data_IF_128133588702
#
_entry.id   IF_128133588702
#
_cell.length_a   1.000
_cell.length_b   1.000
_cell.length_c   1.000
_cell.angle_alpha   90.00
_cell.angle_beta   90.00
_cell.angle_gamma   90.00
#
_symmetry.space_group_name_H-M   'P 1'
#
loop_
_entity.id
_entity.type
_entity.pdbx_description
1 polymer ?
#
# COMPACT_ATOMS: atom_id res chain seq x y z
N UNK A 1 -74.78 24.61 25.44
CA UNK A 1 -74.27 25.21 25.54
C UNK A 1 -72.80 26.21 26.61
N UNK A 2 -71.86 26.21 26.40
CA UNK A 2 -70.72 26.68 24.88
C UNK A 2 -69.81 25.71 24.71
N UNK A 3 -69.07 25.15 24.07
CA UNK A 3 -67.85 25.25 24.26
C UNK A 3 -66.98 26.13 22.99
N UNK A 4 -65.48 26.44 23.67
CA UNK A 4 -64.69 27.30 23.04
C UNK A 4 -63.62 26.97 24.15
N UNK A 5 -62.11 26.86 23.82
CA UNK A 5 -61.37 26.78 22.55
C UNK A 5 -60.27 25.57 22.56
N UNK A 6 -60.00 25.44 21.83
CA UNK A 6 -58.63 24.75 21.60
C UNK A 6 -57.27 25.88 22.34
N UNK A 7 -55.79 25.11 22.59
CA UNK A 7 -54.92 25.60 22.91
C UNK A 7 -53.99 24.53 22.66
N UNK A 8 -52.73 24.36 21.63
CA UNK A 8 -51.92 23.61 21.44
C UNK A 8 -50.44 23.74 21.92
N UNK A 9 -50.02 22.89 22.90
CA UNK A 9 -48.52 22.93 23.04
C UNK A 9 -48.04 21.91 23.10
N UNK A 10 -47.11 21.59 22.04
CA UNK A 10 -46.67 20.78 21.52
C UNK A 10 -44.76 20.30 22.22
N UNK A 11 -44.98 19.93 23.04
CA UNK A 11 -43.21 19.98 23.23
C UNK A 11 -42.98 18.46 23.82
N UNK A 12 -42.35 17.11 23.28
CA UNK A 12 -41.32 17.12 22.28
C UNK A 12 -39.85 16.80 22.99
N UNK A 13 -40.00 15.70 23.98
CA UNK A 13 -38.53 15.45 23.80
C UNK A 13 -38.01 13.93 23.66
N UNK A 14 -37.02 13.70 23.15
CA UNK A 14 -36.88 12.35 22.09
C UNK A 14 -36.22 11.36 22.94
N UNK A 15 -36.80 10.11 22.68
CA UNK A 15 -35.59 9.07 22.95
C UNK A 15 -34.16 8.94 22.67
N UNK A 16 -33.62 8.41 23.15
CA UNK A 16 -32.30 7.54 22.75
C UNK A 16 -33.10 6.00 23.26
N UNK A 17 -32.91 5.34 21.99
CA UNK A 17 -32.96 3.89 21.89
C UNK A 17 -31.38 3.08 21.59
N UNK A 18 -30.56 3.22 22.46
CA UNK A 18 -29.45 2.34 22.95
C UNK A 18 -29.38 1.07 22.23
N UNK A 19 -29.42 1.12 20.97
CA UNK A 19 -29.09 -0.46 19.85
C UNK A 19 -27.89 -0.39 20.13
N UNK A 20 -27.15 -1.10 20.82
CA UNK A 20 -25.26 -1.69 20.47
C UNK A 20 -25.57 -2.45 19.56
N UNK A 21 -25.76 -2.39 18.49
CA UNK A 21 -25.49 -2.98 17.45
C UNK A 21 -23.77 -3.04 17.76
N UNK A 22 -22.72 -4.10 17.70
CA UNK A 22 -21.50 -4.13 17.77
C UNK A 22 -21.50 -4.48 16.13
N UNK A 23 -21.54 -3.97 14.89
CA UNK A 23 -21.00 -3.93 14.26
C UNK A 23 -19.82 -4.60 14.02
N UNK A 24 -19.63 -5.72 13.90
CA UNK A 24 -18.46 -6.54 13.36
C UNK A 24 -18.10 -5.50 12.19
N UNK A 25 -17.34 -5.22 11.96
CA UNK A 25 -16.66 -4.19 10.70
C UNK A 25 -16.41 -5.17 9.72
N UNK A 26 -17.10 -5.92 9.41
CA UNK A 26 -16.57 -6.44 7.66
C UNK A 26 -15.69 -5.17 7.50
N UNK A 27 -14.40 -6.33 7.17
CA UNK A 27 -13.19 -5.99 6.35
C UNK A 27 -13.51 -5.87 4.84
N UNK A 28 -14.53 -4.94 4.22
CA UNK A 28 -14.75 -4.23 2.82
C UNK A 28 -13.62 -3.85 2.05
N UNK A 29 -13.67 -4.93 1.24
CA UNK A 29 -13.57 -5.31 0.16
C UNK A 29 -11.77 -4.56 -0.33
N UNK A 30 -10.53 -5.01 0.36
CA UNK A 30 -9.03 -4.65 0.18
C UNK A 30 -8.91 -5.11 -1.59
N UNK A 31 -8.61 -3.87 -1.91
CA UNK A 31 -8.51 -3.96 -3.63
C UNK A 31 -7.33 -4.07 -3.83
N UNK A 32 -6.57 -5.21 -3.37
CA UNK A 32 -5.43 -5.97 -3.59
C UNK A 32 -4.91 -6.45 -4.41
N UNK A 33 -6.22 -6.11 -5.82
CA UNK A 33 -6.17 -6.64 -6.96
C UNK A 33 -4.88 -6.16 -7.39
N UNK A 34 -4.60 -4.70 -7.23
CA UNK A 34 -3.77 -3.77 -8.00
C UNK A 34 -2.48 -3.52 -7.01
N UNK A 35 -1.89 -4.73 -6.38
CA UNK A 35 -0.76 -4.85 -5.60
C UNK A 35 -0.57 -5.54 -6.46
N UNK A 36 0.41 -5.57 -7.84
CA UNK A 36 1.01 -6.26 -8.66
C UNK A 36 2.34 -5.35 -9.14
N UNK A 37 3.00 -6.01 -9.45
CA UNK A 37 4.33 -5.56 -9.78
C UNK A 37 4.37 -4.26 -10.95
N UNK A 38 3.40 -4.22 -11.68
CA UNK A 38 2.70 -3.28 -12.68
C UNK A 38 2.04 -2.32 -12.26
N UNK A 39 1.10 -2.68 -10.95
CA UNK A 39 0.32 -1.66 -10.40
C UNK A 39 0.92 -0.85 -9.77
N UNK A 40 1.96 -1.06 -8.91
CA UNK A 40 2.97 -0.20 -8.10
C UNK A 40 3.96 0.44 -8.92
N UNK A 41 4.87 0.50 -9.95
CA UNK A 41 5.14 1.06 -11.03
C UNK A 41 4.29 2.08 -11.75
N UNK A 42 2.90 1.87 -11.94
CA UNK A 42 1.85 2.65 -12.64
C UNK A 42 1.14 4.10 -11.35
N UNK A 43 1.22 3.10 -10.40
CA UNK A 43 0.43 4.50 -9.04
C UNK A 43 1.24 4.73 -7.88
N UNK A 44 2.85 4.67 -7.70
CA UNK A 44 3.93 4.34 -6.66
C UNK A 44 4.73 5.43 -7.75
N UNK A 45 4.73 6.89 -7.04
CA UNK A 45 5.32 8.03 -7.28
C UNK A 45 6.62 7.93 -6.02
N UNK A 46 7.95 7.75 -6.29
CA UNK A 46 8.67 7.61 -5.49
C UNK A 46 8.70 9.14 -5.47
N UNK A 47 9.38 9.42 -3.60
CA UNK A 47 9.26 10.91 -2.95
C UNK A 47 7.91 11.29 -3.08
N UNK A 48 7.48 11.07 -3.33
CA UNK A 48 5.60 11.87 -3.22
C UNK A 48 4.94 10.76 -2.80
N UNK A 49 4.88 10.20 -3.19
CA UNK A 49 3.58 8.99 -2.38
C UNK A 49 3.73 8.65 -1.13
N UNK A 50 2.76 9.40 -0.55
CA UNK A 50 2.65 9.24 1.35
C UNK A 50 2.56 7.72 1.58
N UNK A 51 2.77 7.60 3.20
CA UNK A 51 2.34 6.21 3.40
C UNK A 51 0.99 5.81 3.81
N UNK A 52 0.55 7.00 4.01
CA UNK A 52 -1.51 7.27 4.02
C UNK A 52 -1.87 6.82 2.28
N UNK A 53 -1.34 7.33 1.53
CA UNK A 53 -1.52 6.90 0.13
C UNK A 53 -1.21 5.73 -0.82
N UNK A 54 -0.21 4.84 0.34
CA UNK A 54 -0.35 3.28 -0.22
C UNK A 54 -1.26 2.68 0.45
N UNK A 55 -1.67 3.01 1.92
CA UNK A 55 -2.48 2.13 2.54
C UNK A 55 -3.68 2.90 2.25
N UNK A 56 -4.23 3.38 0.88
CA UNK A 56 -5.56 3.73 0.46
C UNK A 56 -5.41 3.10 -1.18
N UNK A 57 -4.35 2.37 -1.43
CA UNK A 57 -3.87 1.91 -3.04
C UNK A 57 -4.15 0.23 -2.60
N UNK A 58 -3.30 0.05 -1.41
CA UNK A 58 -3.36 -1.27 -1.21
C UNK A 58 -3.59 -1.75 0.24
N UNK A 59 -4.11 -1.09 0.95
CA UNK A 59 -5.01 -1.76 2.65
C UNK A 59 -3.71 -1.60 3.36
N UNK A 60 -3.87 -2.07 4.71
CA UNK A 60 -2.70 -1.91 5.71
C UNK A 60 -1.05 -3.29 4.98
N UNK A 61 -0.09 -2.43 5.29
CA UNK A 61 0.88 -3.24 5.50
C UNK A 61 0.85 -4.82 6.47
N UNK A 62 1.62 -5.99 5.34
CA UNK A 62 1.56 -6.93 6.34
C UNK A 62 2.64 -6.61 7.63
N UNK A 63 3.49 -5.71 7.64
CA UNK A 63 4.37 -5.69 8.22
C UNK A 63 4.63 -4.07 8.42
N UNK A 64 5.30 -3.32 9.65
CA UNK A 64 5.28 -2.05 9.44
C UNK A 64 6.99 -1.84 10.38
N UNK A 65 8.25 -1.35 9.86
CA UNK A 65 8.95 -1.36 10.77
C UNK A 65 9.34 -0.25 11.13
N UNK A 66 9.32 0.22 12.20
CA UNK A 66 9.70 2.25 12.24
C UNK A 66 11.09 2.27 12.83
N UNK A 67 11.87 1.25 12.87
CA UNK A 67 13.36 1.16 12.95
C UNK A 67 14.54 1.32 11.60
N UNK A 68 15.04 3.02 11.83
CA UNK A 68 15.92 3.33 11.05
C UNK A 68 17.02 2.13 10.34
N UNK A 69 17.94 1.50 11.13
CA UNK A 69 18.32 1.00 11.39
C UNK A 69 18.27 -0.69 10.20
N UNK A 70 17.30 -1.08 10.89
CA UNK A 70 16.88 -2.01 10.56
C UNK A 70 16.09 -1.74 8.72
N UNK A 71 15.81 -0.84 8.49
CA UNK A 71 15.02 -0.35 7.24
C UNK A 71 16.33 -0.66 6.63
N UNK A 72 17.71 0.24 6.83
CA UNK A 72 18.82 0.10 6.08
C UNK A 72 19.19 -1.57 5.93
N UNK A 73 19.65 -2.12 6.66
CA UNK A 73 19.68 -3.58 7.33
C UNK A 73 18.90 -4.07 5.91
N UNK A 74 17.69 -3.92 5.82
CA UNK A 74 16.97 -4.95 4.98
C UNK A 74 16.79 -3.81 3.64
N UNK A 75 17.16 -2.67 3.37
CA UNK A 75 17.68 -2.27 1.80
C UNK A 75 18.24 -2.89 1.16
N UNK A 76 19.99 -2.68 2.30
CA UNK A 76 20.88 -3.23 1.87
C UNK A 76 20.79 -4.78 1.23
N UNK A 77 20.17 -5.49 2.58
CA UNK A 77 20.32 -6.99 1.66
C UNK A 77 19.37 -7.22 0.71
N UNK A 78 18.40 -6.81 0.40
CA UNK A 78 17.72 -6.72 -0.80
C UNK A 78 18.59 -6.42 -2.13
N UNK A 79 19.42 -4.87 -1.68
CA UNK A 79 20.26 -4.55 -2.98
C UNK A 79 21.03 -4.97 -3.25
N UNK A 80 21.90 -6.14 -2.57
CA UNK A 80 22.90 -6.91 -2.76
C UNK A 80 22.66 -8.56 -3.23
N UNK A 81 21.20 -8.42 -3.40
CA UNK A 81 21.36 -10.24 -4.15
C UNK A 81 21.22 -10.15 -5.23
N UNK A 82 22.16 -10.14 -6.24
CA UNK A 82 22.55 -10.47 -7.79
C UNK A 82 21.33 -11.39 -8.19
N UNK A 83 21.06 -12.32 -6.99
CA UNK A 83 20.07 -13.31 -8.13
C UNK A 83 18.68 -12.53 -7.92
N UNK A 84 18.26 -11.69 -7.73
CA UNK A 84 17.14 -11.02 -7.09
C UNK A 84 16.33 -10.71 -7.95
N UNK A 85 14.84 -10.88 -8.39
CA UNK A 85 14.05 -10.44 -9.42
C UNK A 85 13.96 -8.76 -9.49
N UNK A 86 14.65 -8.41 -8.52
CA UNK A 86 15.30 -6.81 -9.08
C UNK A 86 16.09 -6.94 -10.00
N UNK A 87 16.98 -7.74 -10.17
CA UNK A 87 18.25 -7.78 -10.78
C UNK A 87 17.39 -8.30 -12.55
N UNK A 88 16.73 -9.24 -12.33
CA UNK A 88 16.40 -9.47 -13.87
C UNK A 88 15.33 -8.86 -14.49
N UNK A 89 14.83 -7.90 -13.34
CA UNK A 89 13.63 -6.76 -14.06
C UNK A 89 14.81 -5.55 -14.59
N UNK A 90 16.08 -5.69 -13.86
CA UNK A 90 16.85 -4.38 -14.82
C UNK A 90 17.39 -4.89 -15.75
N UNK A 91 17.86 -6.10 -16.18
CA UNK A 91 18.19 -6.69 -17.02
C UNK A 91 17.58 -6.52 -18.06
N UNK A 92 16.42 -7.07 -18.04
CA UNK A 92 15.46 -7.69 -19.50
C UNK A 92 14.16 -6.85 -19.59
N UNK A 93 13.91 -5.48 -18.30
CA UNK A 93 12.72 -5.02 -18.81
C UNK A 93 13.17 -3.20 -18.43
N UNK A 94 12.48 -2.78 -18.63
CA UNK A 94 12.27 -0.94 -18.51
C UNK A 94 12.15 -0.16 -17.29
N UNK A 95 11.72 -1.32 -16.46
CA UNK A 95 10.82 -1.45 -15.11
C UNK A 95 11.83 0.13 -14.06
N UNK A 96 13.31 -0.19 -13.91
CA UNK A 96 13.86 0.48 -13.20
C UNK A 96 13.88 2.19 -13.75
N UNK A 97 14.33 1.83 -15.01
CA UNK A 97 14.33 3.23 -15.87
C UNK A 97 13.22 3.88 -16.35
N UNK A 98 11.90 3.74 -16.02
CA UNK A 98 11.10 3.92 -16.07
C UNK A 98 10.07 4.30 -15.10
N UNK A 99 10.74 3.97 -14.03
CA UNK A 99 9.81 4.45 -12.47
C UNK A 99 9.56 6.38 -12.37
N UNK A 100 8.23 6.05 -11.63
CA UNK A 100 7.87 7.64 -11.71
C UNK A 100 8.37 8.34 -10.67
N UNK A 101 8.97 9.49 -10.51
CA UNK A 101 10.16 9.95 -9.23
C UNK A 101 9.59 11.44 -9.53
N UNK A 102 9.15 12.16 -8.28
CA UNK A 102 9.06 13.05 -7.79
C UNK A 102 10.75 13.54 -7.68
N UNK A 103 11.03 14.37 -8.88
CA UNK A 103 12.47 14.83 -8.43
C UNK A 103 12.13 16.59 -8.09
N UNK A 104 11.11 17.00 -7.61
CA UNK A 104 11.09 18.32 -6.73
C UNK A 104 10.31 18.61 -5.28
N UNK A 105 10.86 17.04 -4.98
CA UNK A 105 10.69 17.18 -3.85
C UNK A 105 12.02 17.46 -2.78
N UNK A 106 11.99 17.65 -1.43
CA UNK A 106 12.73 18.25 -0.86
C UNK A 106 13.57 17.01 0.32
N UNK A 107 13.12 15.94 0.14
CA UNK A 107 13.82 15.34 0.68
C UNK A 107 14.83 14.57 0.61
N UNK A 108 15.89 15.19 1.91
CA UNK A 108 17.44 15.34 1.55
C UNK A 108 17.46 14.06 2.34
N UNK A 109 19.05 13.52 1.93
CA UNK A 109 19.29 11.98 2.67
C UNK A 109 18.72 10.89 1.91
N UNK A 110 19.64 10.07 2.95
CA UNK A 110 19.39 8.59 2.38
C UNK A 110 19.07 7.63 4.26
N UNK A 111 18.89 8.72 4.71
CA UNK A 111 18.60 8.00 6.44
C UNK A 111 17.10 7.86 6.24
N UNK A 112 16.99 6.36 5.97
CA UNK A 112 15.16 6.12 5.92
C UNK A 112 14.72 5.74 6.88
N UNK A 113 13.60 6.43 7.38
CA UNK A 113 12.47 5.98 9.00
C UNK A 113 12.41 4.60 9.28
N UNK A 114 12.00 3.54 8.30
CA UNK A 114 11.33 2.58 8.15
C UNK A 114 10.81 1.67 7.03
N UNK A 115 10.44 0.79 6.92
CA UNK A 115 9.60 0.76 5.57
C UNK A 115 8.13 -0.52 5.86
N UNK A 116 7.08 -0.49 5.04
CA UNK A 116 6.15 -1.34 4.52
C UNK A 116 6.14 -2.43 3.76
N UNK A 117 5.96 -3.34 4.37
CA UNK A 117 6.18 -4.61 3.49
C UNK A 117 4.73 -5.18 3.01
N UNK A 118 4.66 -5.33 2.02
CA UNK A 118 2.94 -5.78 1.57
C UNK A 118 3.45 -7.14 1.09
N UNK A 119 2.27 -8.41 1.02
CA UNK A 119 2.52 -9.31 0.12
C UNK A 119 1.01 -9.31 -0.26
N UNK A 120 0.54 -9.70 -1.87
CA UNK A 120 -0.51 -10.51 -2.12
C UNK A 120 -0.14 -11.55 -3.05
N UNK A 121 -1.41 -12.19 -3.61
CA UNK A 121 -1.91 -13.46 -4.59
C UNK A 121 -1.13 -13.25 -5.96
N UNK A 122 -1.13 -11.55 -5.73
CA UNK A 122 -1.41 -10.88 -7.22
C UNK A 122 0.40 -10.51 -7.53
N UNK A 123 1.31 -10.97 -6.61
CA UNK A 123 2.33 -10.68 -6.57
C UNK A 123 3.43 -11.76 -6.82
N UNK A 124 2.59 -12.71 -7.48
CA UNK A 124 2.97 -14.33 -7.47
C UNK A 124 4.10 -14.68 -6.69
N UNK A 125 4.08 -14.70 -5.47
CA UNK A 125 4.83 -14.86 -4.41
C UNK A 125 6.12 -14.20 -3.97
N UNK A 126 5.76 -13.35 -4.60
CA UNK A 126 6.71 -11.96 -4.26
C UNK A 126 6.14 -10.91 -3.58
N UNK A 127 7.38 -10.57 -2.34
CA UNK A 127 6.92 -9.77 -1.22
C UNK A 127 7.45 -8.33 -1.84
N UNK A 128 6.97 -7.34 -1.35
CA UNK A 128 7.45 -5.54 -2.00
C UNK A 128 7.71 -4.47 -0.83
N UNK A 129 8.81 -4.00 -0.51
CA UNK A 129 8.88 -3.43 0.64
C UNK A 129 9.61 -2.30 -0.11
N UNK A 130 8.43 -1.25 0.69
CA UNK A 130 8.26 0.58 0.61
C UNK A 130 9.19 0.94 1.37
N UNK A 131 10.57 1.65 1.43
CA UNK A 131 11.05 2.22 2.14
C UNK A 131 10.85 3.76 2.30
N UNK A 132 10.82 4.03 3.26
CA UNK A 132 9.98 5.18 4.00
C UNK A 132 10.91 6.66 4.54
N UNK A 133 11.04 8.09 4.11
CA UNK A 133 11.61 9.37 4.32
C UNK A 133 10.65 9.96 5.14
N UNK A 134 10.19 10.63 6.03
CA UNK A 134 9.44 11.56 6.29
C UNK A 134 8.26 11.89 5.55
N UNK A 135 7.63 10.45 6.07
CA UNK A 135 6.00 9.42 5.68
C UNK A 135 5.74 9.35 4.22
N UNK A 136 7.13 9.51 3.30
CA UNK A 136 7.02 9.38 2.05
C UNK A 136 7.66 8.55 1.29
N UNK A 137 7.37 7.35 0.15
CA UNK A 137 8.24 6.77 -0.22
C UNK A 137 9.30 6.82 -0.77
N UNK A 138 10.52 6.78 -0.17
CA UNK A 138 12.08 6.93 -1.03
C UNK A 138 12.12 6.23 -1.94
N UNK A 139 11.41 4.82 -1.85
CA UNK A 139 12.07 3.60 -2.99
C UNK A 139 11.19 2.29 -2.63
N UNK A 140 11.39 1.88 -3.52
CA UNK A 140 10.93 -0.04 -3.23
C UNK A 140 11.55 -0.56 -4.00
N UNK A 141 11.48 -2.21 -3.12
CA UNK A 141 12.51 -3.56 -3.94
C UNK A 141 11.26 -4.74 -3.41
N UNK A 142 11.66 -5.78 -4.46
CA UNK A 142 10.57 -6.97 -4.24
C UNK A 142 11.90 -7.81 -3.82
N UNK A 143 11.22 -8.79 -3.35
CA UNK A 143 12.09 -9.67 -2.48
C UNK A 143 11.32 -10.98 -2.64
N UNK A 144 12.04 -12.21 -2.52
CA UNK A 144 11.28 -14.04 -2.69
C UNK A 144 11.57 -14.18 -4.30
N UNK A 145 10.96 -15.44 -4.55
CA UNK A 145 10.92 -15.76 -6.14
C UNK A 145 9.39 -15.70 -6.55
N UNK A 146 9.90 -16.07 -7.35
CA UNK A 146 7.98 -16.11 -8.56
C UNK A 146 7.74 -17.47 -8.07
N UNK A 147 6.46 -17.78 -7.61
CA UNK A 147 6.43 -19.16 -7.45
C UNK A 147 5.14 -19.37 -7.58
N UNK A 148 4.16 -18.71 -8.39
CA UNK A 148 3.20 -18.14 -9.07
C UNK A 148 3.22 -17.76 -10.50
N UNK A 149 3.37 -19.07 -11.17
CA UNK A 149 3.75 -18.24 -13.29
C UNK A 149 2.94 -17.80 -13.30
N UNK A 150 1.46 -18.84 -13.13
CA UNK A 150 0.05 -18.44 -14.17
C UNK A 150 -0.48 -16.61 -13.77
N UNK A 151 -0.08 -16.29 -11.89
CA UNK A 151 -0.19 -14.93 -12.00
C UNK A 151 0.92 -13.74 -12.49
N UNK A 152 1.99 -14.29 -12.47
CA UNK A 152 3.48 -13.96 -13.30
C UNK A 152 3.10 -13.78 -14.93
N UNK A 153 2.57 -14.58 -15.66
CA UNK A 153 2.16 -14.19 -16.73
C UNK A 153 1.39 -13.02 -17.46
N UNK A 154 0.62 -13.01 -16.39
CA UNK A 154 -0.42 -11.44 -16.44
C UNK A 154 -0.10 -10.34 -16.46
N UNK A 155 0.88 -10.31 -15.47
CA UNK A 155 1.79 -9.09 -15.14
C UNK A 155 2.51 -8.52 -16.30
N UNK A 156 2.76 -7.21 -16.48
CA UNK A 156 3.08 -6.78 -17.55
C UNK A 156 4.82 -7.38 -17.23
N UNK A 157 5.41 -6.71 -16.79
CA UNK A 157 6.86 -7.26 -15.87
C UNK A 157 7.28 -7.77 -15.49
N UNK A 158 6.91 -8.98 -14.90
CA UNK A 158 6.83 -10.44 -14.27
C UNK A 158 6.90 -11.61 -15.71
N UNK A 159 5.76 -11.27 -16.73
CA UNK A 159 6.04 -12.19 -17.82
C UNK A 159 6.96 -12.19 -18.73
N UNK A 160 8.00 -11.28 -18.75
CA UNK A 160 9.13 -11.23 -19.87
C UNK A 160 10.54 -11.07 -19.31
N UNK A 161 10.30 -11.58 -17.86
CA UNK A 161 11.67 -12.49 -17.07
C UNK A 161 10.65 -13.90 -16.65
N UNK A 162 9.74 -14.28 -17.28
CA UNK A 162 9.42 -15.65 -16.77
C UNK A 162 10.64 -16.42 -18.49
N UNK A 163 11.16 -17.39 -17.80
CA UNK A 163 11.89 -18.34 -18.30
C UNK A 163 11.05 -19.29 -19.70
#
# INVERSE_FOLDING_TARGET
MIQKKMFNLLIGIAFPVLLNACTVLKHEDRDSSKLTVTGIHSTVVAKKTSVKELEALYGEPDTEEENPKKAVEQFNSINNDEGSVNVVLEDNTDYWATLLVDHTSSIKGNNLDGYYEYQSKELAGLKVFFFIIDDTVRSYRFSGNITDTSVAQKDKYLRQILD
#
